data_IF_592145362514
#
_entry.id   IF_592145362514
#
_cell.length_a   1.000
_cell.length_b   1.000
_cell.length_c   1.000
_cell.angle_alpha   90.00
_cell.angle_beta   90.00
_cell.angle_gamma   90.00
#
_symmetry.space_group_name_H-M   'P 1'
#
loop_
_entity.id
_entity.type
_entity.pdbx_description
1 polymer ?
#
# COMPACT_ATOMS: atom_id res chain seq x y z
N UNK A 1 -8.87 -4.89 39.42
CA UNK A 1 -7.70 -5.70 38.83
C UNK A 1 -7.66 -4.70 37.69
N UNK A 2 -6.40 -3.90 36.99
CA UNK A 2 -6.55 -3.00 36.04
C UNK A 2 -5.87 -4.69 34.80
N UNK A 3 -6.26 -4.78 33.37
CA UNK A 3 -5.72 -5.49 32.61
C UNK A 3 -4.37 -4.99 31.96
N UNK A 4 -3.44 -6.10 32.05
CA UNK A 4 -2.42 -4.73 31.13
C UNK A 4 -2.34 -4.94 29.70
N UNK A 5 -2.17 -3.78 29.51
CA UNK A 5 -2.42 -3.07 27.80
C UNK A 5 -1.11 -3.85 27.36
N UNK A 6 -1.87 -4.05 26.03
CA UNK A 6 -1.15 -4.52 25.04
C UNK A 6 0.73 -3.42 24.97
N UNK A 7 1.24 -2.83 25.40
CA UNK A 7 2.10 -2.53 24.78
C UNK A 7 2.91 -2.88 23.81
N UNK A 8 2.71 -2.10 22.00
CA UNK A 8 3.22 -2.45 21.13
C UNK A 8 4.49 -1.64 20.89
N UNK A 9 5.93 -2.46 21.56
CA UNK A 9 6.90 -2.00 20.87
C UNK A 9 7.36 -1.88 19.25
N UNK A 10 6.95 -0.36 19.35
CA UNK A 10 7.37 0.14 18.24
C UNK A 10 9.10 0.40 18.10
N UNK A 11 9.79 -0.78 17.22
CA UNK A 11 11.36 -0.24 17.24
C UNK A 11 11.72 0.79 16.80
N UNK A 12 12.04 2.21 17.58
CA UNK A 12 12.39 3.35 16.61
C UNK A 12 13.04 2.79 16.00
N UNK A 13 12.77 3.00 14.47
CA UNK A 13 13.35 3.32 13.30
C UNK A 13 14.26 4.05 13.10
N UNK A 14 15.95 3.70 13.57
CA UNK A 14 16.65 5.08 13.44
C UNK A 14 16.51 5.61 11.92
N UNK A 15 17.14 7.20 11.94
CA UNK A 15 16.57 7.97 11.18
C UNK A 15 17.79 7.66 10.16
N UNK A 16 17.38 7.05 9.28
CA UNK A 16 18.31 6.58 7.95
C UNK A 16 18.01 7.50 7.26
N UNK A 17 18.74 8.94 7.41
CA UNK A 17 18.61 10.01 6.60
C UNK A 17 19.36 9.27 4.96
N UNK A 18 18.90 10.29 3.68
CA UNK A 18 19.27 10.51 2.22
C UNK A 18 19.28 8.98 1.84
N UNK A 19 18.48 7.92 1.61
CA UNK A 19 17.68 7.66 0.50
C UNK A 19 16.51 8.11 -0.56
N UNK A 20 16.34 8.30 -1.69
CA UNK A 20 15.03 8.25 -2.52
C UNK A 20 14.66 6.93 -2.45
N UNK A 21 14.39 6.08 -1.76
CA UNK A 21 14.28 4.62 -1.50
C UNK A 21 12.63 4.77 -1.93
N UNK A 22 12.67 4.41 -3.15
CA UNK A 22 10.96 3.88 -3.70
C UNK A 22 10.50 3.19 -2.51
N UNK A 23 9.17 3.56 -2.00
CA UNK A 23 8.31 2.69 -0.94
C UNK A 23 9.15 1.16 -1.02
N UNK A 24 8.78 0.03 -0.63
CA UNK A 24 9.28 -0.80 -0.57
C UNK A 24 7.86 -1.92 -1.46
N UNK A 25 6.32 -1.43 -0.97
CA UNK A 25 5.63 -1.63 -1.58
C UNK A 25 4.77 -1.24 -2.72
N UNK A 26 5.74 -0.23 -3.33
CA UNK A 26 5.53 1.03 -4.82
C UNK A 26 6.49 -0.13 -5.36
N UNK A 27 7.68 -0.25 -4.81
CA UNK A 27 8.64 -1.32 -6.13
C UNK A 27 8.44 -2.38 -6.20
N UNK A 28 7.43 -3.06 -5.09
CA UNK A 28 6.86 -4.62 -5.48
C UNK A 28 5.77 -4.61 -6.68
N UNK A 29 4.69 -3.49 -6.61
CA UNK A 29 3.94 -3.02 -7.14
C UNK A 29 4.49 -3.23 -9.05
N UNK A 30 5.54 -2.26 -8.61
CA UNK A 30 6.01 -2.01 -10.35
C UNK A 30 6.53 -3.19 -10.99
N UNK A 31 6.96 -4.07 -10.14
CA UNK A 31 7.27 -5.38 -10.75
C UNK A 31 5.93 -6.11 -11.04
N UNK A 32 4.64 -6.33 -10.14
CA UNK A 32 3.59 -6.99 -10.62
C UNK A 32 2.82 -6.17 -12.02
N UNK A 33 3.24 -5.06 -12.43
CA UNK A 33 2.58 -4.37 -13.88
C UNK A 33 1.13 -4.23 -13.25
N UNK A 34 0.65 -3.93 -12.04
CA UNK A 34 -0.11 -2.96 -11.27
C UNK A 34 -0.11 -1.31 -11.02
N UNK A 35 1.28 -0.70 -11.57
CA UNK A 35 1.44 0.27 -10.82
C UNK A 35 0.56 1.37 -11.28
N UNK A 36 0.20 1.30 -12.71
CA UNK A 36 -1.01 2.30 -12.77
C UNK A 36 -2.22 2.38 -12.07
N UNK A 37 -2.66 1.23 -11.90
CA UNK A 37 -4.07 1.28 -11.34
C UNK A 37 -3.57 1.59 -9.69
N UNK A 38 -1.98 1.06 -8.99
CA UNK A 38 -2.06 1.88 -7.90
C UNK A 38 -2.04 3.22 -7.62
N UNK A 39 -1.52 3.79 -8.91
CA UNK A 39 -0.71 5.48 -8.97
C UNK A 39 -2.53 5.83 -8.64
N UNK A 40 -3.47 5.44 -9.51
CA UNK A 40 -4.57 6.22 -9.52
C UNK A 40 -5.48 5.80 -7.96
N UNK A 41 -5.12 5.38 -7.46
CA UNK A 41 -5.66 4.76 -6.45
C UNK A 41 -4.96 5.72 -4.98
N UNK A 42 -3.43 6.02 -5.57
CA UNK A 42 -2.93 7.06 -4.73
C UNK A 42 -3.35 8.20 -4.63
N UNK A 43 -3.16 8.91 -6.21
CA UNK A 43 -3.76 9.99 -6.75
C UNK A 43 -5.82 10.35 -6.21
N UNK A 44 -6.41 8.97 -6.05
CA UNK A 44 -8.00 9.10 -5.61
C UNK A 44 -7.74 9.91 -3.96
N UNK A 45 -6.57 9.11 -3.24
CA UNK A 45 -6.46 8.84 -1.93
C UNK A 45 -5.99 10.15 -1.39
N UNK A 46 -5.14 10.91 -2.01
CA UNK A 46 -4.69 12.11 -2.07
C UNK A 46 -5.28 13.25 -2.51
N UNK A 47 -6.17 13.14 -3.17
CA UNK A 47 -7.55 14.18 -3.55
C UNK A 47 -8.34 13.94 -2.57
N UNK A 48 -9.06 13.28 -2.27
CA UNK A 48 -10.31 12.57 -1.33
C UNK A 48 -9.96 11.81 0.06
N UNK A 49 -8.82 11.70 0.16
CA UNK A 49 -8.68 11.01 1.60
C UNK A 49 -9.37 9.77 2.41
N UNK A 50 -10.49 9.46 1.40
CA UNK A 50 -11.94 8.95 1.67
C UNK A 50 -11.68 7.56 0.88
N UNK A 51 -11.46 6.61 0.76
CA UNK A 51 -11.17 5.70 0.04
C UNK A 51 -12.47 4.74 -0.31
N UNK A 52 -14.22 5.09 0.81
CA UNK A 52 -15.47 5.08 0.32
C UNK A 52 -15.52 5.88 -1.47
N UNK A 53 -15.11 7.12 -1.84
CA UNK A 53 -14.87 7.24 -2.51
C UNK A 53 -14.34 6.91 -3.61
N UNK A 54 -13.05 6.19 -3.39
CA UNK A 54 -12.07 5.84 -4.19
C UNK A 54 -12.09 4.00 -4.50
N UNK A 55 -13.66 3.73 -4.11
CA UNK A 55 -13.81 2.31 -4.67
C UNK A 55 -13.62 1.75 -5.81
N UNK A 56 -13.80 2.01 -7.20
CA UNK A 56 -13.64 2.24 -8.29
C UNK A 56 -12.24 1.72 -8.35
N UNK A 57 -10.86 2.44 -8.32
CA UNK A 57 -9.68 2.49 -8.09
C UNK A 57 -9.37 1.04 -7.42
N UNK A 58 -9.62 0.94 -5.85
CA UNK A 58 -9.74 -0.13 -5.30
C UNK A 58 -9.72 -1.05 -5.96
N UNK A 59 -11.14 -1.14 -6.66
CA UNK A 59 -11.62 -2.89 -7.38
C UNK A 59 -10.57 -3.20 -8.76
N UNK A 60 -9.87 -1.98 -9.46
CA UNK A 60 -9.43 -2.27 -10.19
C UNK A 60 -8.01 -2.40 -10.25
N UNK A 61 -7.13 -1.98 -9.12
CA UNK A 61 -6.09 -2.42 -8.46
C UNK A 61 -6.41 -4.06 -8.11
N UNK A 62 -7.32 -4.14 -7.27
CA UNK A 62 -7.43 -5.82 -6.60
C UNK A 62 -7.86 -6.50 -8.12
N UNK A 63 -8.51 -5.66 -8.99
CA UNK A 63 -8.54 -7.26 -10.07
C UNK A 63 -6.85 -7.33 -10.59
N UNK A 64 -6.19 -6.33 -11.09
CA UNK A 64 -4.70 -6.78 -11.73
C UNK A 64 -4.39 -6.90 -10.55
N UNK A 65 -4.42 -7.43 -9.53
CA UNK A 65 -3.78 -7.90 -8.69
C UNK A 65 -3.84 -9.52 -8.58
N UNK A 66 -5.25 -9.70 -8.76
CA UNK A 66 -5.99 -10.87 -8.99
C UNK A 66 -5.35 -11.67 -10.18
N UNK A 67 -5.72 -10.75 -11.25
CA UNK A 67 -5.59 -11.53 -12.57
C UNK A 67 -3.79 -11.71 -12.25
N UNK A 68 -2.44 -11.30 -12.03
CA UNK A 68 -1.32 -11.73 -11.66
C UNK A 68 -1.29 -12.68 -10.97
N UNK A 69 -1.62 -13.27 -9.69
CA UNK A 69 -1.37 -14.18 -8.56
C UNK A 69 -2.49 -15.63 -9.50
N UNK A 70 -3.15 -15.62 -10.50
CA UNK A 70 -3.38 -16.85 -11.38
C UNK A 70 -2.89 -16.83 -12.63
N UNK A 71 -1.67 -15.67 -12.75
CA UNK A 71 -1.03 -16.06 -13.68
C UNK A 71 0.90 -16.29 -13.34
N UNK A 72 0.64 -16.27 -11.89
CA UNK A 72 2.40 -16.72 -11.20
C UNK A 72 2.08 -17.84 -10.69
N UNK A 73 0.65 -18.68 -10.84
CA UNK A 73 0.23 -20.16 -10.34
C UNK A 73 0.51 -20.47 -11.79
#
# INVERSE_FOLDING_TARGET
>A
MARPGHARNRPSLEEDEDEETEDPLDAMISRTGCAAQHRELQECMAARQDWRHCQTQVRAFGECMARRQRAEE
#
